data_IF_502500560076
#
_entry.id   IF_502500560076
#
_cell.length_a   1.000
_cell.length_b   1.000
_cell.length_c   1.000
_cell.angle_alpha   90.00
_cell.angle_beta   90.00
_cell.angle_gamma   90.00
#
_symmetry.space_group_name_H-M   'P 1'
#
loop_
_entity.id
_entity.type
_entity.pdbx_description
1 polymer ?
#
# COMPACT_ATOMS: atom_id res chain seq x y z
N UNK A 1 4.94 24.12 -8.71
CA UNK A 1 4.59 23.73 -7.66
C UNK A 1 5.40 22.29 -7.44
N UNK A 2 6.34 22.18 -6.41
CA UNK A 2 7.51 21.35 -6.15
C UNK A 2 6.49 19.93 -5.56
N UNK A 3 6.74 18.60 -6.21
CA UNK A 3 6.07 17.69 -5.28
C UNK A 3 6.33 17.44 -3.68
N UNK A 4 7.32 17.87 -3.53
CA UNK A 4 7.59 18.03 -1.83
C UNK A 4 6.75 18.92 -0.84
N UNK A 5 6.03 20.06 -2.26
CA UNK A 5 5.47 21.22 -1.74
C UNK A 5 4.15 20.54 -1.24
N UNK A 6 3.93 19.91 -2.29
CA UNK A 6 2.36 19.00 -2.08
C UNK A 6 2.43 17.87 -1.02
N UNK A 7 3.55 17.16 -0.81
CA UNK A 7 3.48 16.39 0.38
C UNK A 7 3.45 16.72 1.42
N UNK A 8 4.36 18.17 1.36
CA UNK A 8 4.54 18.50 3.03
C UNK A 8 3.14 19.05 3.44
N UNK A 9 1.74 19.59 2.48
CA UNK A 9 0.85 19.88 2.51
C UNK A 9 -0.16 19.02 3.06
N UNK A 10 -0.09 17.63 2.12
CA UNK A 10 -0.96 16.69 2.58
C UNK A 10 -0.16 15.65 3.65
N UNK A 11 0.60 15.73 3.65
CA UNK A 11 1.70 14.71 4.74
C UNK A 11 1.82 15.58 5.43
N UNK A 12 1.23 16.54 6.17
CA UNK A 12 2.79 17.90 7.46
C UNK A 12 3.67 16.77 8.43
N UNK A 13 3.09 15.68 8.85
CA UNK A 13 4.13 15.24 9.66
C UNK A 13 5.13 13.67 9.30
N UNK A 14 4.96 14.25 7.66
CA UNK A 14 5.97 12.71 7.00
C UNK A 14 7.09 13.68 6.98
N UNK A 15 8.43 13.12 7.87
CA UNK A 15 9.59 13.42 7.68
C UNK A 15 9.92 12.53 7.12
N UNK A 16 10.75 13.19 5.43
CA UNK A 16 11.50 12.35 4.54
C UNK A 16 13.08 13.35 4.34
N UNK A 17 13.53 12.41 4.62
CA UNK A 17 15.19 12.99 4.11
C UNK A 17 15.34 12.40 2.66
N UNK A 18 16.10 13.27 2.20
CA UNK A 18 16.68 13.08 0.32
C UNK A 18 18.08 12.98 0.77
N UNK A 19 18.39 11.86 0.61
CA UNK A 19 19.96 11.65 0.40
C UNK A 19 20.24 11.22 -1.24
N UNK A 20 21.28 12.01 -1.74
CA UNK A 20 21.28 11.78 -2.92
C UNK A 20 22.27 10.38 -3.40
N UNK A 21 22.05 9.11 -2.57
CA UNK A 21 22.38 7.90 -2.61
C UNK A 21 21.37 7.02 -2.85
N UNK A 22 21.98 5.39 -3.24
CA UNK A 22 21.38 4.30 -3.27
C UNK A 22 21.31 3.69 -1.94
N UNK A 23 19.64 3.26 -1.96
CA UNK A 23 19.66 2.15 -0.55
C UNK A 23 18.15 1.40 -0.52
N UNK A 24 18.06 0.84 0.54
CA UNK A 24 16.87 -0.41 0.78
C UNK A 24 16.60 -0.15 1.96
N UNK A 25 15.01 -0.13 1.85
CA UNK A 25 14.53 -0.26 3.74
C UNK A 25 12.89 -0.85 3.72
N UNK A 26 13.09 -1.12 4.62
CA UNK A 26 11.20 -1.96 4.81
C UNK A 26 10.80 -0.32 4.45
N UNK A 27 9.11 -0.32 3.87
CA UNK A 27 8.48 0.63 4.20
C UNK A 27 7.54 0.63 5.28
N UNK A 28 7.51 1.75 5.70
CA UNK A 28 6.65 2.29 6.42
C UNK A 28 5.43 2.89 6.19
N UNK A 29 5.06 3.94 5.41
CA UNK A 29 4.43 4.05 4.64
C UNK A 29 4.70 4.08 3.25
N UNK A 30 3.21 4.07 2.22
CA UNK A 30 3.12 4.19 0.96
C UNK A 30 1.89 4.78 0.64
N UNK A 31 1.74 5.20 -0.64
CA UNK A 31 0.96 6.35 -1.00
C UNK A 31 1.09 6.26 -2.28
N UNK A 32 0.09 6.67 -3.38
CA UNK A 32 -0.38 6.94 -4.77
C UNK A 32 -0.09 8.96 -4.88
N UNK A 33 0.77 8.71 -6.03
CA UNK A 33 0.53 10.56 -6.41
C UNK A 33 -0.14 10.22 -7.38
N UNK A 34 -1.12 11.04 -8.41
CA UNK A 34 -1.12 11.52 -10.21
C UNK A 34 -0.87 12.61 -10.40
N UNK A 35 -0.49 13.33 -11.32
CA UNK A 35 -0.51 14.32 -12.20
C UNK A 35 -1.30 14.09 -13.52
N UNK A 36 -1.82 14.67 -14.13
CA UNK A 36 -2.07 15.22 -15.31
C UNK A 36 -1.46 13.68 -16.23
N UNK A 37 -0.29 13.14 -16.23
CA UNK A 37 0.19 12.61 -17.40
C UNK A 37 0.63 11.25 -16.28
N UNK A 38 0.71 11.01 -15.66
CA UNK A 38 1.67 10.16 -14.65
C UNK A 38 1.01 9.76 -13.13
N UNK A 39 1.18 8.50 -12.99
CA UNK A 39 0.19 7.91 -11.68
C UNK A 39 2.12 7.33 -11.08
N UNK A 40 2.53 7.86 -9.79
CA UNK A 40 3.44 7.26 -9.03
C UNK A 40 3.07 6.52 -7.56
N UNK A 41 3.89 5.63 -7.81
CA UNK A 41 3.77 4.52 -6.48
C UNK A 41 5.01 5.32 -5.08
N UNK A 42 4.74 5.77 -4.08
CA UNK A 42 5.99 6.16 -3.45
C UNK A 42 6.41 5.73 -1.87
N UNK A 43 6.96 5.34 -1.80
CA UNK A 43 7.47 4.92 -0.30
C UNK A 43 8.20 5.94 0.36
N UNK A 44 8.12 5.78 2.10
CA UNK A 44 8.91 6.34 2.98
C UNK A 44 9.06 4.80 3.90
N UNK A 45 10.71 4.85 3.93
CA UNK A 45 10.75 3.84 4.82
C UNK A 45 10.88 4.10 6.86
N UNK A 46 11.28 3.30 7.28
CA UNK A 46 11.60 3.24 8.61
C UNK A 46 12.64 4.15 8.63
N UNK A 47 13.42 4.04 8.12
CA UNK A 47 14.80 5.44 7.95
C UNK A 47 14.55 6.60 7.40
N UNK A 48 12.95 7.02 7.34
CA UNK A 48 12.52 8.37 6.61
C UNK A 48 12.92 8.93 5.30
N UNK A 49 13.57 7.53 4.66
CA UNK A 49 13.88 7.51 3.29
C UNK A 49 12.62 7.68 2.40
N UNK A 50 13.27 8.10 1.34
CA UNK A 50 11.87 8.07 0.62
C UNK A 50 12.35 7.19 -0.92
N UNK A 51 11.29 6.34 -1.86
CA UNK A 51 11.83 5.73 -3.35
C UNK A 51 10.28 6.21 -3.90
N UNK A 52 10.58 6.41 -4.98
CA UNK A 52 9.33 6.31 -5.82
C UNK A 52 9.39 5.21 -7.21
N UNK A 53 8.03 4.77 -7.22
CA UNK A 53 8.38 4.30 -8.82
C UNK A 53 6.91 4.60 -10.20
N UNK A 54 7.06 5.00 -10.89
CA UNK A 54 6.42 5.35 -12.01
C UNK A 54 5.41 4.18 -12.26
N UNK A 55 4.54 3.95 -12.16
CA UNK A 55 3.16 2.81 -12.18
C UNK A 55 2.18 3.27 -13.29
N UNK A 56 2.05 2.50 -13.91
CA UNK A 56 0.72 2.33 -15.21
C UNK A 56 -0.22 1.55 -14.68
N UNK A 57 -1.45 1.19 -15.50
CA UNK A 57 -2.46 1.01 -15.35
C UNK A 57 -2.35 -0.48 -15.13
N UNK A 58 -2.01 -1.04 -15.85
CA UNK A 58 -1.93 -3.00 -15.38
C UNK A 58 -0.86 -2.82 -14.44
N UNK A 59 0.44 -2.33 -13.97
CA UNK A 59 1.15 -2.49 -13.10
C UNK A 59 0.52 -2.40 -11.59
N UNK A 60 -0.67 -1.43 -11.82
CA UNK A 60 -1.17 -0.98 -10.45
C UNK A 60 -2.33 -2.32 -10.21
N UNK A 61 -3.44 -3.15 -11.87
CA UNK A 61 -4.04 -3.92 -11.74
C UNK A 61 -3.53 -5.32 -10.95
N UNK A 62 -2.06 -5.43 -11.67
CA UNK A 62 -1.37 -6.84 -10.94
C UNK A 62 -1.25 -6.32 -10.05
N UNK A 63 -0.69 -5.72 -9.34
CA UNK A 63 0.07 -5.61 -7.88
C UNK A 63 -0.92 -4.75 -6.98
N UNK A 64 -1.55 -3.84 -7.05
CA UNK A 64 -2.42 -2.75 -5.90
C UNK A 64 -2.92 -3.95 -4.80
N UNK A 65 -3.35 -4.99 -5.20
CA UNK A 65 -3.98 -6.45 -4.35
C UNK A 65 -2.39 -7.14 -3.18
N UNK A 66 -1.61 -6.82 -4.06
CA UNK A 66 -0.25 -7.44 -3.46
C UNK A 66 -0.08 -6.25 -2.06
N UNK A 67 -0.10 -4.88 -2.49
CA UNK A 67 0.34 -4.36 -2.06
C UNK A 67 -0.13 -3.92 -0.95
N UNK A 68 -1.48 -3.62 -0.71
CA UNK A 68 -2.70 -3.34 0.23
C UNK A 68 -2.74 -4.54 1.28
N UNK A 69 -2.38 -6.17 0.86
CA UNK A 69 -2.71 -7.19 1.63
C UNK A 69 -1.13 -7.88 2.35
N UNK A 70 -0.38 -7.40 1.97
CA UNK A 70 1.34 -7.56 2.17
C UNK A 70 1.53 -7.05 3.83
N UNK A 71 1.79 -7.86 4.51
CA UNK A 71 2.73 -7.28 5.98
C UNK A 71 3.66 -6.46 6.27
N UNK A 72 4.55 -7.14 5.14
CA UNK A 72 5.58 -5.53 5.12
C UNK A 72 6.28 -5.60 3.77
N UNK A 73 6.41 -4.60 3.17
CA UNK A 73 7.17 -3.93 1.50
C UNK A 73 8.59 -3.96 1.90
N UNK A 74 9.50 -4.48 1.26
CA UNK A 74 11.06 -3.89 1.16
C UNK A 74 11.09 -3.34 -0.06
N UNK A 75 12.03 -2.46 -0.23
CA UNK A 75 12.34 -1.74 -1.57
C UNK A 75 13.71 -1.18 -1.66
N UNK A 76 13.99 -1.81 -2.76
CA UNK A 76 15.59 -0.45 -3.27
C UNK A 76 15.65 -0.19 -3.90
N UNK A 77 16.45 1.14 -4.17
CA UNK A 77 16.20 1.94 -5.03
C UNK A 77 17.93 2.90 -5.54
N UNK A 78 17.73 3.63 -6.45
CA UNK A 78 18.67 3.92 -7.17
C UNK A 78 19.11 5.00 -6.22
N UNK A 79 20.87 5.93 -6.53
CA UNK A 79 20.48 7.37 -6.62
C UNK A 79 19.52 8.41 -6.85
N UNK A 80 18.74 8.26 -7.87
CA UNK A 80 17.87 9.04 -8.31
C UNK A 80 16.42 9.16 -7.04
N UNK A 81 16.48 7.83 -6.43
CA UNK A 81 15.55 7.65 -5.39
C UNK A 81 14.53 6.81 -6.34
N UNK A 82 14.58 6.03 -7.47
CA UNK A 82 13.42 5.16 -7.84
C UNK A 82 14.06 3.74 -7.93
N UNK A 83 12.55 3.58 -7.88
CA UNK A 83 12.46 1.77 -7.19
C UNK A 83 13.07 0.49 -8.25
N UNK A 84 14.10 0.33 -8.11
CA UNK A 84 14.24 -0.93 -8.69
C UNK A 84 14.39 -2.00 -8.48
N UNK A 85 13.79 -2.24 -7.37
CA UNK A 85 13.27 -3.56 -6.83
C UNK A 85 12.74 -3.43 -5.71
N UNK A 86 11.43 -4.13 -5.56
CA UNK A 86 11.01 -4.26 -4.21
C UNK A 86 10.11 -5.57 -4.47
N UNK A 87 9.99 -6.18 -2.73
CA UNK A 87 9.72 -7.62 -2.12
C UNK A 87 8.10 -7.36 -1.20
N UNK A 88 6.98 -7.81 -1.57
CA UNK A 88 6.66 -8.09 -0.97
C UNK A 88 6.18 -9.24 0.22
N UNK A 89 6.12 -9.05 1.49
CA UNK A 89 6.37 -10.47 1.87
C UNK A 89 4.24 -10.70 2.69
N UNK A 90 4.02 -11.82 2.00
CA UNK A 90 3.09 -12.39 2.35
C UNK A 90 2.89 -13.60 3.54
N UNK A 91 2.62 -13.23 4.47
CA UNK A 91 1.87 -14.09 5.46
C UNK A 91 1.32 -15.59 5.07
N UNK A 92 1.96 -16.78 5.03
CA UNK A 92 0.99 -18.53 4.90
C UNK A 92 0.51 -18.12 6.25
N UNK A 93 -0.89 -18.09 6.16
CA UNK A 93 -1.67 -18.89 7.23
C UNK A 93 -1.46 -20.49 7.44
N UNK A 94 -0.62 -20.76 8.13
CA UNK A 94 -0.45 -22.10 8.70
C UNK A 94 -1.51 -22.96 8.49
N UNK A 95 -1.63 -24.22 7.50
CA UNK A 95 -2.70 -25.25 7.57
C UNK A 95 -3.14 -25.59 8.63
N UNK A 96 -3.67 -25.41 9.64
CA UNK A 96 -3.87 -25.92 11.19
C UNK A 96 -4.50 -24.55 12.03
N UNK A 97 -4.37 -23.47 11.21
CA UNK A 97 -5.00 -22.43 12.31
C UNK A 97 -6.19 -21.63 12.24
N UNK A 98 -6.80 -22.03 10.67
CA UNK A 98 -8.19 -22.18 10.78
C UNK A 98 -9.46 -22.77 11.53
N UNK A 99 -9.91 -22.01 12.68
CA UNK A 99 -10.81 -22.67 13.89
C UNK A 99 -11.90 -22.40 12.46
N UNK A 100 -12.95 -23.60 12.46
CA UNK A 100 -13.92 -23.70 11.26
C UNK A 100 -15.16 -23.17 12.11
N UNK A 101 -15.75 -21.75 12.17
CA UNK A 101 -16.28 -21.07 12.18
C UNK A 101 -16.92 -19.48 12.30
N UNK A 102 -15.86 -19.10 11.58
CA UNK A 102 -15.64 -17.33 11.67
C UNK A 102 -16.58 -16.65 10.08
N UNK A 103 -17.47 -17.51 10.01
CA UNK A 103 -18.12 -17.33 8.37
C UNK A 103 -19.25 -16.27 9.59
N UNK A 104 -18.86 -14.89 9.02
CA UNK A 104 -19.86 -13.99 9.75
C UNK A 104 -21.30 -14.49 8.95
N UNK A 105 -21.78 -14.60 9.65
CA UNK A 105 -23.54 -15.00 9.65
C UNK A 105 -24.51 -13.85 8.98
N UNK A 106 -24.85 -14.33 7.82
CA UNK A 106 -25.49 -13.34 6.73
C UNK A 106 -26.64 -12.65 7.47
N UNK A 107 -27.14 -11.04 6.89
CA UNK A 107 -27.89 -10.56 7.21
C UNK A 107 -29.49 -11.15 6.83
N UNK A 108 -30.29 -11.99 7.75
CA UNK A 108 -31.25 -11.97 7.51
C UNK A 108 -32.36 -10.77 7.25
N UNK A 109 -32.92 -11.46 6.21
CA UNK A 109 -33.61 -10.63 5.29
C UNK A 109 -35.39 -11.14 6.35
N UNK A 110 -35.98 -9.99 7.32
CA UNK A 110 -36.95 -10.51 7.76
C UNK A 110 -37.84 -10.95 6.95
N UNK A 111 -38.71 -12.03 6.69
CA UNK A 111 -40.09 -11.87 5.77
C UNK A 111 -41.12 -11.51 7.08
N UNK A 112 -41.83 -10.91 6.77
CA UNK A 112 -43.15 -10.75 7.54
C UNK A 112 -44.05 -11.73 7.29
N UNK A 113 -44.67 -12.64 8.78
CA UNK A 113 -46.27 -12.94 8.21
C UNK A 113 -46.93 -12.19 9.16
N UNK A 114 -47.70 -11.59 8.40
CA UNK A 114 -49.27 -11.00 8.29
C UNK A 114 -50.25 -12.53 8.80
N UNK A 115 -50.63 -12.27 10.12
CA UNK A 115 -51.63 -12.63 10.88
C UNK A 115 -52.94 -12.16 10.33
N UNK A 116 -53.45 -12.31 9.59
CA UNK A 116 -55.06 -12.11 9.63
C UNK A 116 -56.01 -13.31 9.62
N UNK A 117 -56.86 -13.61 11.20
CA UNK A 117 -57.45 -14.01 11.13
C UNK A 117 -59.56 -13.79 10.18
#
# INVERSE_FOLDING_TARGET
MSFFNILNKALPNLQVSHNNSAGSGWANQSFFFSDEESTYWYIVTYTNEYAFKKVNFDWLESNARLLINSSKIFVAWNDKHRITYWLAVQGKAEPGNMKPGSVKKGNQIKKLKQQSN
#
